data_IF_443806996462
#
_entry.id   IF_443806996462
#
_cell.length_a   1.000
_cell.length_b   1.000
_cell.length_c   1.000
_cell.angle_alpha   90.00
_cell.angle_beta   90.00
_cell.angle_gamma   90.00
#
_symmetry.space_group_name_H-M   'P 1'
#
loop_
_entity.id
_entity.type
_entity.pdbx_description
1 polymer ?
#
# COMPACT_ATOMS: atom_id res chain seq x y z
N UNK A 1 -12.24 -4.36 -22.78
CA UNK A 1 -11.14 -3.44 -22.52
C UNK A 1 -9.82 -3.02 -23.76
N UNK A 2 -9.97 -1.53 -23.28
CA UNK A 2 -9.49 -1.30 -25.14
C UNK A 2 -7.95 -1.44 -24.66
N UNK A 3 -7.62 -2.11 -25.51
CA UNK A 3 -6.20 -2.52 -26.14
C UNK A 3 -5.34 -1.07 -25.40
N UNK A 4 -4.88 -1.27 -23.82
CA UNK A 4 -3.67 -0.08 -23.72
C UNK A 4 -2.19 -0.42 -24.74
N UNK A 5 -2.14 0.26 -25.35
CA UNK A 5 -0.92 0.11 -26.33
C UNK A 5 0.45 -0.79 -25.60
N UNK A 6 0.63 -2.33 -25.98
CA UNK A 6 1.73 -2.78 -26.19
C UNK A 6 2.65 -2.44 -26.55
N UNK A 7 2.84 -1.62 -27.77
CA UNK A 7 3.71 -1.38 -28.70
C UNK A 7 4.61 -0.21 -27.52
N UNK A 8 4.13 0.28 -26.93
CA UNK A 8 5.04 1.57 -25.73
C UNK A 8 5.43 0.81 -24.88
N UNK A 9 5.62 -0.53 -24.13
CA UNK A 9 5.67 -1.00 -22.71
C UNK A 9 6.84 -1.55 -23.12
N UNK A 10 7.59 -1.71 -24.22
CA UNK A 10 8.91 -2.33 -24.04
C UNK A 10 9.80 -0.73 -23.75
N UNK A 11 9.45 0.31 -24.36
CA UNK A 11 10.06 1.35 -24.45
C UNK A 11 9.90 2.34 -22.93
N UNK A 12 8.96 1.94 -22.48
CA UNK A 12 8.38 2.88 -21.14
C UNK A 12 8.47 2.26 -19.83
N UNK A 13 9.09 2.65 -18.90
CA UNK A 13 8.96 1.93 -17.47
C UNK A 13 7.75 2.11 -17.04
N UNK A 14 7.07 1.39 -16.89
CA UNK A 14 5.63 0.79 -16.05
C UNK A 14 5.28 0.73 -14.74
N UNK A 15 4.97 1.51 -13.75
CA UNK A 15 4.20 1.39 -12.43
C UNK A 15 3.33 0.80 -12.23
N UNK A 16 2.66 0.00 -11.21
CA UNK A 16 1.41 -0.43 -10.67
C UNK A 16 1.22 0.09 -9.53
N UNK A 17 0.16 0.69 -9.32
CA UNK A 17 0.02 1.61 -8.16
C UNK A 17 -1.33 0.96 -7.37
N UNK A 18 -1.35 0.46 -6.25
CA UNK A 18 -2.48 -0.29 -5.72
C UNK A 18 -2.44 -0.78 -4.88
N UNK A 19 -3.60 -0.67 -3.54
CA UNK A 19 -4.24 -1.33 -2.47
C UNK A 19 -3.68 -2.33 -2.24
N UNK A 20 -3.48 -3.30 -3.15
CA UNK A 20 -3.33 -5.10 -3.18
C UNK A 20 -4.44 -6.13 -2.64
N UNK A 21 -5.90 -4.87 -2.36
CA UNK A 21 -6.95 -5.36 -1.65
C UNK A 21 -7.78 -6.66 -2.90
N UNK A 22 -7.92 -6.38 -4.21
CA UNK A 22 -8.27 -7.70 -5.19
C UNK A 22 -7.36 -8.64 -5.33
N UNK A 23 -6.25 -8.82 -4.97
CA UNK A 23 -5.58 -10.47 -4.77
C UNK A 23 -5.96 -11.33 -4.66
N UNK A 24 -5.65 -12.04 -5.47
CA UNK A 24 -5.98 -13.77 -5.00
C UNK A 24 -5.00 -14.25 -5.71
N UNK A 25 -4.61 -15.71 -5.04
CA UNK A 25 -3.82 -16.70 -5.92
C UNK A 25 -4.98 -17.92 -6.89
N UNK A 26 -6.12 -17.37 -6.51
CA UNK A 26 -7.17 -18.20 -7.65
C UNK A 26 -7.32 -17.88 -8.88
N UNK A 27 -7.69 -19.08 -9.68
CA UNK A 27 -7.92 -18.84 -11.08
C UNK A 27 -9.03 -18.64 -11.40
N UNK A 28 -9.52 -17.79 -12.36
CA UNK A 28 -8.29 -17.15 -13.58
C UNK A 28 -8.07 -16.16 -13.26
N UNK A 29 -8.05 -15.55 -11.99
CA UNK A 29 -7.61 -13.89 -11.79
C UNK A 29 -5.87 -14.03 -11.59
N UNK A 30 -5.59 -15.40 -10.97
CA UNK A 30 -3.93 -14.97 -10.73
C UNK A 30 -3.38 -15.35 -12.45
N UNK A 31 -3.74 -16.22 -12.87
CA UNK A 31 -3.28 -15.93 -14.89
C UNK A 31 -3.28 -14.65 -15.07
N UNK A 32 -4.06 -14.32 -15.13
CA UNK A 32 -4.13 -12.49 -15.38
C UNK A 32 -3.62 -11.22 -14.67
N UNK A 33 -2.97 -11.50 -13.26
CA UNK A 33 -2.15 -10.97 -12.15
C UNK A 33 0.03 -11.78 -13.22
N UNK A 34 -0.27 -12.74 -13.29
CA UNK A 34 0.89 -13.14 -13.71
C UNK A 34 1.18 -12.45 -15.33
N UNK A 35 0.14 -12.10 -16.07
CA UNK A 35 0.95 -11.67 -17.20
C UNK A 35 0.56 -10.48 -17.36
N UNK A 36 -0.25 -9.80 -16.51
CA UNK A 36 0.28 -8.12 -16.00
C UNK A 36 1.74 -8.22 -15.65
N UNK A 37 2.57 -8.88 -14.35
CA UNK A 37 3.61 -8.64 -14.02
C UNK A 37 4.33 -8.32 -15.34
N UNK A 38 4.37 -9.33 -16.09
CA UNK A 38 5.11 -9.51 -17.19
C UNK A 38 5.23 -8.08 -17.89
N UNK A 39 4.33 -7.11 -17.36
CA UNK A 39 4.54 -5.63 -18.58
C UNK A 39 4.80 -4.72 -17.33
N UNK A 40 4.71 -4.97 -16.34
CA UNK A 40 4.83 -4.09 -15.02
C UNK A 40 6.37 -4.01 -14.37
N UNK A 41 7.18 -2.78 -14.34
CA UNK A 41 8.99 -2.73 -14.05
C UNK A 41 8.61 -2.89 -12.38
N UNK A 42 7.73 -1.83 -11.62
CA UNK A 42 7.64 -1.33 -10.70
C UNK A 42 6.09 -1.84 -9.53
N UNK A 43 6.07 -2.07 -9.14
CA UNK A 43 4.57 -2.14 -8.17
C UNK A 43 4.89 -1.15 -6.57
N UNK A 44 4.17 -0.45 -6.23
CA UNK A 44 3.68 0.50 -5.27
C UNK A 44 2.98 0.03 -4.56
N UNK A 45 2.67 -0.50 -3.50
CA UNK A 45 1.88 -1.21 -2.99
C UNK A 45 1.56 -0.58 -1.26
N UNK A 46 0.41 -0.63 -1.27
CA UNK A 46 -0.03 0.32 -0.12
C UNK A 46 -0.27 -0.57 0.70
N UNK A 47 0.41 -0.90 2.22
CA UNK A 47 -0.11 -1.68 3.43
C UNK A 47 -0.12 -0.64 4.18
N UNK A 48 -1.85 -0.72 4.45
CA UNK A 48 -1.92 0.71 5.48
C UNK A 48 -2.06 0.38 6.62
N UNK A 49 -1.92 -0.62 7.38
CA UNK A 49 -1.85 -1.02 8.82
C UNK A 49 -1.70 -3.20 8.54
N UNK A 50 -0.84 -2.89 9.26
CA UNK A 50 -0.18 -4.53 9.71
C UNK A 50 -0.60 -5.60 10.50
N UNK A 51 -1.74 -4.80 11.69
CA UNK A 51 -2.42 -5.58 12.21
C UNK A 51 -4.02 -6.02 11.56
N UNK A 52 -4.28 -7.01 11.46
CA UNK A 52 -5.79 -7.24 10.13
C UNK A 52 -7.05 -6.29 10.98
N UNK A 53 -7.08 -6.72 12.53
CA UNK A 53 -8.40 -5.81 12.90
C UNK A 53 -8.32 -4.50 12.89
N UNK A 54 -7.29 -3.75 12.91
CA UNK A 54 -6.89 -2.61 13.07
C UNK A 54 -7.00 -2.01 11.44
N UNK A 55 -6.92 -2.60 10.79
CA UNK A 55 -6.96 -2.93 9.19
C UNK A 55 -8.32 -2.49 8.77
N UNK A 56 -9.04 -3.45 9.09
CA UNK A 56 -10.41 -3.76 8.82
C UNK A 56 -11.03 -2.19 9.35
N UNK A 57 -11.09 -2.15 10.91
CA UNK A 57 -11.18 -0.67 11.05
C UNK A 57 -11.34 0.51 10.40
N UNK A 58 -10.04 0.63 9.80
CA UNK A 58 -9.28 1.69 9.28
C UNK A 58 -9.60 1.65 7.44
N UNK A 59 -10.45 0.57 6.79
CA UNK A 59 -10.22 0.67 5.33
C UNK A 59 -11.57 -0.66 5.16
N UNK A 60 -12.08 -0.87 6.26
CA UNK A 60 -13.51 -2.30 5.46
C UNK A 60 -13.14 -3.61 5.35
N UNK A 61 -11.97 -3.44 5.10
CA UNK A 61 -11.27 -5.22 4.61
C UNK A 61 -9.98 -5.12 5.51
N UNK A 62 -9.85 -6.92 4.75
CA UNK A 62 -8.85 -7.58 5.69
C UNK A 62 -7.46 -7.56 4.64
N UNK A 63 -6.31 -7.66 5.62
CA UNK A 63 -4.81 -7.44 4.51
C UNK A 63 -4.40 -8.09 4.37
N UNK A 64 -5.13 -9.69 4.28
CA UNK A 64 -4.59 -11.18 4.07
C UNK A 64 -4.33 -11.11 2.66
N UNK A 65 -4.76 -10.36 1.77
CA UNK A 65 -4.85 -10.69 0.57
C UNK A 65 -3.27 -9.14 -0.11
N UNK A 66 -3.46 -8.42 0.52
CA UNK A 66 -2.07 -7.13 0.67
C UNK A 66 -0.97 -8.22 0.72
N UNK A 67 -1.24 -8.84 2.20
CA UNK A 67 0.20 -8.99 2.14
C UNK A 67 0.77 -10.60 1.83
N UNK A 68 -0.03 -11.17 1.36
CA UNK A 68 0.22 -12.14 0.48
C UNK A 68 0.39 -11.97 -1.31
N UNK A 69 0.14 -10.63 -1.58
CA UNK A 69 0.75 -9.59 -2.80
C UNK A 69 1.90 -9.85 -2.30
N UNK A 70 2.73 -8.92 -1.50
CA UNK A 70 3.70 -8.44 -1.21
C UNK A 70 4.84 -9.76 -1.23
N UNK A 71 4.58 -10.89 -0.28
CA UNK A 71 5.20 -12.23 -0.55
C UNK A 71 5.11 -12.82 -2.35
N UNK A 72 4.00 -13.14 -2.87
CA UNK A 72 4.17 -13.11 -4.24
C UNK A 72 5.31 -12.44 -5.24
N UNK A 73 5.15 -11.11 -5.04
CA UNK A 73 6.09 -10.21 -5.64
C UNK A 73 7.71 -10.18 -4.94
N UNK A 74 7.91 -10.69 -3.69
CA UNK A 74 9.24 -11.02 -3.49
C UNK A 74 9.40 -12.18 -3.77
N UNK A 75 9.09 -13.55 -4.32
CA UNK A 75 8.89 -14.38 -4.79
C UNK A 75 9.45 -14.49 -5.91
N UNK A 76 8.62 -13.61 -7.09
CA UNK A 76 8.89 -12.98 -7.86
C UNK A 76 10.09 -12.04 -8.40
N UNK A 77 10.82 -11.69 -7.38
CA UNK A 77 12.15 -10.63 -7.65
C UNK A 77 11.32 -9.50 -7.88
N UNK A 78 10.07 -9.22 -8.12
CA UNK A 78 9.16 -8.07 -8.86
C UNK A 78 9.42 -6.72 -7.79
N UNK A 79 10.19 -6.01 -8.80
CA UNK A 79 10.68 -4.29 -7.55
C UNK A 79 9.47 -4.14 -6.71
N UNK A 80 9.73 -3.80 -5.54
CA UNK A 80 8.19 -2.81 -5.06
C UNK A 80 8.65 -1.74 -4.14
N UNK A 81 8.04 -0.88 -3.98
CA UNK A 81 8.25 0.14 -3.09
C UNK A 81 6.83 0.03 -2.23
N UNK A 82 6.96 0.09 -1.16
CA UNK A 82 6.03 -0.23 -0.05
C UNK A 82 5.81 1.06 0.83
N UNK A 83 4.40 1.71 0.44
CA UNK A 83 3.48 3.13 1.18
C UNK A 83 3.08 2.64 1.82
N UNK A 84 2.91 3.42 3.19
CA UNK A 84 2.44 3.13 4.27
C UNK A 84 1.98 4.81 4.72
N UNK A 85 0.51 4.96 4.96
CA UNK A 85 -0.36 6.12 5.25
C UNK A 85 -0.32 6.22 6.92
N UNK A 86 0.03 7.06 7.20
CA UNK A 86 0.05 7.52 9.16
C UNK A 86 -0.95 8.32 9.24
N UNK A 87 -1.50 7.08 9.87
CA UNK A 87 -3.28 8.23 10.31
C UNK A 87 -2.74 7.91 11.68
N UNK A 88 -2.65 9.45 12.26
CA UNK A 88 -2.93 9.55 14.16
C UNK A 88 -3.98 8.90 14.58
N UNK A 89 -4.04 8.25 15.33
CA UNK A 89 -4.58 7.10 16.56
C UNK A 89 -4.79 5.55 15.45
N UNK A 90 -4.70 5.88 14.27
CA UNK A 90 -5.19 4.42 13.17
C UNK A 90 -3.79 3.68 13.41
N UNK A 91 -3.10 4.05 12.52
CA UNK A 91 -1.84 2.90 11.55
C UNK A 91 -0.54 3.82 12.59
N UNK A 92 -0.54 4.97 13.12
CA UNK A 92 0.80 5.54 14.05
C UNK A 92 1.40 4.94 14.97
N UNK A 93 0.72 4.00 15.44
CA UNK A 93 1.37 2.97 17.30
C UNK A 93 2.69 2.39 16.65
N UNK A 94 3.68 2.89 17.39
CA UNK A 94 4.82 2.54 17.36
C UNK A 94 4.85 1.23 17.31
N UNK A 95 4.14 -0.01 18.18
CA UNK A 95 4.13 -1.51 17.95
C UNK A 95 3.86 -1.59 16.73
N UNK A 96 2.77 -1.39 16.19
CA UNK A 96 2.29 -1.61 14.66
C UNK A 96 3.67 -1.34 13.15
N UNK A 97 4.18 -0.04 13.73
CA UNK A 97 5.30 0.12 13.15
C UNK A 97 6.63 -0.35 12.97
N UNK A 98 6.69 -1.15 14.09
CA UNK A 98 7.84 -2.37 13.98
C UNK A 98 7.12 -3.40 13.65
N UNK A 99 6.05 -4.03 13.87
CA UNK A 99 5.28 -4.96 13.33
C UNK A 99 5.29 -5.27 11.62
N UNK A 100 5.22 -3.93 11.22
CA UNK A 100 5.39 -3.87 10.18
C UNK A 100 6.92 -3.73 9.18
N UNK A 101 7.53 -2.98 10.23
CA UNK A 101 9.41 -3.19 9.34
C UNK A 101 9.46 -4.49 9.53
N UNK A 102 9.45 -5.27 10.76
CA UNK A 102 9.71 -6.70 10.46
C UNK A 102 9.15 -7.49 9.54
N UNK A 103 7.80 -7.47 8.77
CA UNK A 103 7.36 -7.69 7.67
C UNK A 103 8.12 -7.63 6.62
N UNK A 104 8.51 -6.19 6.30
CA UNK A 104 8.83 -5.80 5.44
C UNK A 104 10.75 -6.30 5.11
N UNK A 105 11.49 -6.35 6.16
CA UNK A 105 12.76 -7.22 6.22
C UNK A 105 12.16 -8.52 5.66
N UNK A 106 11.50 -8.99 5.48
CA UNK A 106 11.08 -11.08 5.05
C UNK A 106 10.90 -10.76 3.83
N UNK A 107 10.54 -9.21 3.28
CA UNK A 107 10.68 -9.39 1.74
C UNK A 107 12.14 -9.19 1.50
N UNK A 108 12.92 -9.71 -0.25
CA UNK A 108 13.68 -9.70 -0.59
C UNK A 108 13.87 -8.53 -1.74
N UNK A 109 12.26 -8.41 -2.18
CA UNK A 109 12.30 -6.97 -3.31
C UNK A 109 11.94 -5.52 -3.12
N UNK A 110 12.45 -5.14 -2.14
CA UNK A 110 11.91 -3.76 -1.41
C UNK A 110 12.64 -2.86 -1.54
N UNK A 111 12.49 -1.70 -2.42
CA UNK A 111 13.62 -1.07 -3.10
C UNK A 111 13.31 0.08 -2.16
N UNK A 112 12.09 0.33 -1.65
CA UNK A 112 11.61 1.78 -1.28
C UNK A 112 10.73 1.62 -0.29
N UNK A 113 10.66 2.06 1.29
CA UNK A 113 9.52 2.60 1.66
C UNK A 113 9.51 3.49 1.62
N UNK A 114 8.00 4.43 1.65
CA UNK A 114 7.42 5.54 2.13
C UNK A 114 6.66 5.77 3.05
N UNK A 115 6.56 6.62 4.16
CA UNK A 115 5.77 7.32 5.00
C UNK A 115 4.83 8.78 4.24
N UNK A 116 3.77 8.06 4.08
CA UNK A 116 2.72 9.16 3.74
C UNK A 116 1.88 9.80 4.56
N UNK A 117 2.13 10.98 5.31
CA UNK A 117 1.05 11.74 6.50
C UNK A 117 0.03 12.01 5.37
N UNK A 118 -1.20 11.21 6.63
CA UNK A 118 -2.39 11.65 6.50
C UNK A 118 -2.41 13.18 6.44
N UNK A 119 -3.71 13.44 5.88
CA UNK A 119 -4.06 15.02 5.35
C UNK A 119 -5.52 14.97 5.06
N UNK A 120 -6.26 16.17 5.15
CA UNK A 120 -7.71 16.44 4.93
C UNK A 120 -7.90 16.54 3.56
N UNK A 121 -6.88 16.98 2.57
CA UNK A 121 -7.37 17.06 0.92
C UNK A 121 -8.38 16.51 0.38
N UNK A 122 -8.82 15.13 1.10
CA UNK A 122 -9.77 14.74 0.41
C UNK A 122 -11.04 14.80 1.10
N UNK A 123 -11.21 15.25 2.20
CA UNK A 123 -12.51 15.70 2.85
C UNK A 123 -13.92 15.90 1.86
N UNK A 124 -13.15 16.93 1.11
CA UNK A 124 -14.68 17.64 0.15
C UNK A 124 -15.12 16.73 -0.16
N UNK A 125 -14.51 15.85 -1.11
CA UNK A 125 -15.22 15.02 -1.79
C UNK A 125 -16.00 13.67 -1.05
N UNK A 126 -16.23 12.93 0.08
CA UNK A 126 -17.45 12.95 0.79
C UNK A 126 -17.95 13.87 1.30
N UNK A 127 -17.80 15.34 1.38
CA UNK A 127 -19.17 16.35 1.43
C UNK A 127 -19.99 16.06 0.01
N UNK A 128 -19.24 16.40 -0.97
CA UNK A 128 -19.94 16.48 -2.17
C UNK A 128 -20.74 15.13 -2.02
N UNK A 129 -20.43 13.95 -1.73
CA UNK A 129 -20.67 12.46 -2.04
C UNK A 129 -22.19 12.20 -0.90
N UNK A 130 -22.15 13.14 -0.49
CA UNK A 130 -22.91 13.60 1.17
C UNK A 130 -22.67 12.44 1.95
N UNK A 131 -21.69 12.25 2.30
CA UNK A 131 -21.13 11.10 2.82
C UNK A 131 -20.77 11.50 4.17
N UNK A 132 -20.79 10.91 5.76
CA UNK A 132 -19.96 11.28 6.34
C UNK A 132 -18.56 11.10 6.17
N UNK A 133 -17.57 12.03 7.03
CA UNK A 133 -16.09 11.39 6.60
C UNK A 133 -15.63 10.96 7.96
N UNK A 134 -15.31 9.25 7.36
CA UNK A 134 -14.85 8.64 8.73
C UNK A 134 -13.47 9.20 9.94
N UNK A 135 -12.76 9.88 9.00
CA UNK A 135 -11.60 10.55 10.01
C UNK A 135 -11.91 11.83 10.44
N UNK A 136 -13.26 11.92 10.59
CA UNK A 136 -13.71 14.05 11.11
C UNK A 136 -13.16 14.05 12.46
N UNK A 137 -12.34 15.61 12.76
CA UNK A 137 -11.83 15.52 13.72
C UNK A 137 -10.36 14.94 13.79
N UNK A 138 -9.56 14.22 13.22
CA UNK A 138 -8.47 13.57 12.82
C UNK A 138 -7.32 14.92 12.34
N UNK A 139 -6.20 15.23 13.00
CA UNK A 139 -5.57 16.21 12.65
C UNK A 139 -4.50 15.48 11.80
N UNK A 140 -3.82 15.90 11.12
CA UNK A 140 -2.27 15.71 10.47
C UNK A 140 -1.54 14.74 11.47
N UNK A 141 -0.52 14.08 11.01
CA UNK A 141 0.58 13.80 12.11
C UNK A 141 1.24 14.98 12.19
N UNK A 142 1.99 14.95 13.81
CA UNK A 142 3.38 15.64 13.73
C UNK A 142 4.38 15.39 12.82
N UNK A 143 5.53 16.64 13.01
CA UNK A 143 6.77 16.11 11.96
C UNK A 143 7.46 15.24 12.77
N UNK A 144 7.14 14.96 14.72
CA UNK A 144 7.74 14.54 15.10
C UNK A 144 7.40 12.80 15.12
N UNK A 145 5.70 12.85 15.19
CA UNK A 145 5.50 11.45 14.28
C UNK A 145 6.21 11.18 13.15
N UNK A 146 5.71 11.77 12.05
CA UNK A 146 6.72 11.25 10.79
C UNK A 146 7.95 11.04 10.76
N UNK A 147 8.99 11.54 11.54
CA UNK A 147 10.18 10.98 11.57
C UNK A 147 10.56 9.86 12.01
N UNK A 148 9.80 9.61 13.56
CA UNK A 148 9.50 8.84 14.29
C UNK A 148 9.22 7.44 13.09
N UNK A 149 8.27 7.26 12.77
CA UNK A 149 8.13 6.56 11.89
C UNK A 149 8.45 6.41 10.77
N UNK A 150 9.26 7.11 10.04
CA UNK A 150 10.45 7.26 9.01
C UNK A 150 11.60 6.52 9.89
N UNK A 151 12.11 6.52 10.70
CA UNK A 151 13.06 5.95 11.21
C UNK A 151 12.93 4.73 11.36
N UNK A 152 11.82 3.64 12.08
CA UNK A 152 11.47 2.68 12.67
C UNK A 152 11.35 1.87 11.56
N UNK A 153 10.57 2.28 9.95
CA UNK A 153 10.19 2.27 8.58
C UNK A 153 11.32 1.75 8.20
N UNK A 154 12.79 2.23 8.19
CA UNK A 154 13.67 2.59 7.55
C UNK A 154 13.25 3.61 6.20
N UNK A 155 12.26 4.52 5.96
CA UNK A 155 12.04 4.80 4.99
C UNK A 155 13.12 6.50 4.73
N UNK A 156 13.01 6.46 3.21
CA UNK A 156 13.38 7.56 2.59
C UNK A 156 12.83 8.92 2.42
#
# INVERSE_FOLDING_TARGET
MTGVQTCALPILHTTLDTSGNPFTDQEPWHSGWLELMKYTDLVMLDIKQIDEQEHIKLTGHSNKNILAMARELSDMKKPVWIRHVLVPGGSDKDEYLHRLADFIHTLSNVERVEVLPYHTLGKFKWENLGLSYPLEGVNPPTQERIDNARKILGAI
#
